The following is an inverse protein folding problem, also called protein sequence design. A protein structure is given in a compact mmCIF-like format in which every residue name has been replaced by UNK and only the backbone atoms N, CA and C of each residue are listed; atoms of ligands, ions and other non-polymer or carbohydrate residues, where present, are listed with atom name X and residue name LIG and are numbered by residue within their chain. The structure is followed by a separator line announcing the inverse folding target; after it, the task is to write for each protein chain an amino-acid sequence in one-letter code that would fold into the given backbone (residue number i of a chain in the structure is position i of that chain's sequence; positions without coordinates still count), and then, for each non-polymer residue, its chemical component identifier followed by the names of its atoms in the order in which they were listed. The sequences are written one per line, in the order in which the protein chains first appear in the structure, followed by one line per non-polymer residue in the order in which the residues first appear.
data_IF_158029496112
#
_entry.id   IF_158029496112
#
_cell.length_a   1.000
_cell.length_b   1.000
_cell.length_c   1.000
_cell.angle_alpha   90.00
_cell.angle_beta   90.00
_cell.angle_gamma   90.00
#
_symmetry.space_group_name_H-M   'P 1'
#
loop_
_entity.id
_entity.type
_entity.pdbx_description
1 polymer ?
#
# COMPACT_ATOMS: atom_id res chain seq x y z
N UNK A 1 8.37 -19.17 10.34
CA UNK A 1 8.50 -19.08 8.68
C UNK A 1 7.72 -17.86 8.78
N UNK A 2 8.92 -17.09 7.81
CA UNK A 2 8.55 -15.77 7.70
C UNK A 2 7.00 -15.97 6.45
N UNK A 3 6.11 -15.72 6.99
CA UNK A 3 4.72 -15.53 5.92
C UNK A 3 4.84 -15.08 4.50
N UNK A 4 4.92 -15.55 3.20
CA UNK A 4 5.61 -15.11 2.12
C UNK A 4 3.98 -13.94 1.69
N UNK A 5 4.38 -12.71 1.83
CA UNK A 5 3.12 -12.01 1.00
C UNK A 5 3.13 -11.66 -0.33
N UNK A 6 2.00 -12.10 -0.97
CA UNK A 6 1.91 -11.79 -2.13
C UNK A 6 1.01 -10.79 -2.19
N UNK A 7 1.37 -10.13 -3.68
CA UNK A 7 0.43 -8.91 -3.84
C UNK A 7 0.02 -8.80 -5.38
N UNK A 8 -0.88 -8.01 -5.88
CA UNK A 8 -1.78 -8.62 -7.00
C UNK A 8 -2.06 -6.85 -7.86
N UNK A 9 -1.53 -6.12 -6.85
CA UNK A 9 -1.51 -4.69 -7.86
C UNK A 9 -0.68 -3.89 -6.77
N UNK A 10 -0.48 -2.37 -7.46
CA UNK A 10 0.08 -1.13 -6.79
C UNK A 10 -0.78 0.14 -6.86
N UNK A 11 -0.96 0.79 -5.69
CA UNK A 11 -1.35 2.34 -5.94
C UNK A 11 -0.61 3.38 -5.62
N UNK A 12 -0.15 4.28 -5.94
CA UNK A 12 0.39 5.55 -6.16
C UNK A 12 0.16 6.42 -5.03
N UNK A 13 0.56 6.62 -3.88
CA UNK A 13 -0.27 7.82 -2.46
C UNK A 13 1.38 9.08 -2.73
N UNK A 14 0.77 10.07 -2.82
CA UNK A 14 1.47 11.44 -2.33
C UNK A 14 0.97 11.90 -0.82
N UNK A 15 2.01 12.51 -0.56
CA UNK A 15 1.72 13.41 0.63
C UNK A 15 1.72 14.63 0.17
N UNK A 16 0.38 15.58 0.57
CA UNK A 16 0.17 16.88 0.31
C UNK A 16 1.35 17.84 1.13
N UNK A 17 1.65 17.40 2.19
CA UNK A 17 2.46 18.04 2.99
C UNK A 17 4.11 17.98 2.31
N UNK A 18 4.75 17.42 2.32
CA UNK A 18 6.06 17.08 2.54
C UNK A 18 6.57 16.66 0.65
N UNK A 19 5.32 16.37 0.02
CA UNK A 19 5.48 15.80 -1.67
C UNK A 19 5.97 14.59 -1.86
N UNK A 20 6.57 13.87 -0.38
CA UNK A 20 6.92 12.14 -1.07
C UNK A 20 5.83 11.26 -1.52
N UNK A 21 6.16 10.55 -1.96
CA UNK A 21 5.68 9.57 -3.25
C UNK A 21 5.94 8.16 -2.94
N UNK A 22 5.15 7.24 -2.77
CA UNK A 22 4.96 6.27 -2.36
C UNK A 22 4.31 5.25 -2.91
N UNK A 23 5.19 4.44 -4.06
CA UNK A 23 4.72 2.96 -4.14
C UNK A 23 3.78 2.28 -3.35
N UNK A 24 2.38 1.80 -3.19
CA UNK A 24 1.88 0.70 -2.28
C UNK A 24 1.06 -0.43 -3.14
N UNK A 25 1.88 -1.42 -2.80
CA UNK A 25 1.41 -2.83 -2.86
C UNK A 25 0.52 -3.15 -2.62
N UNK A 26 -0.37 -4.35 -3.05
CA UNK A 26 -2.13 -4.37 -2.63
C UNK A 26 -1.43 -5.85 -2.32
N UNK A 27 -1.96 -6.49 -0.81
CA UNK A 27 -1.68 -7.59 -1.01
C UNK A 27 -3.34 -8.14 -1.42
N UNK A 28 -2.65 -9.63 -1.74
CA UNK A 28 -3.80 -10.41 -2.13
C UNK A 28 -5.56 -10.45 -1.29
N UNK A 29 -6.26 -9.54 -1.53
CA UNK A 29 -7.73 -9.68 -1.11
C UNK A 29 -7.52 -7.96 -0.65
N UNK A 30 -6.50 -7.27 -0.56
CA UNK A 30 -6.76 -5.90 -0.81
C UNK A 30 -6.92 -5.26 -2.07
N UNK A 31 -8.16 -4.47 -2.49
CA UNK A 31 -8.91 -4.12 -3.47
C UNK A 31 -8.94 -5.43 -4.86
N UNK A 32 -9.31 -4.90 -6.15
CA UNK A 32 -9.24 -5.74 -6.96
C UNK A 32 -10.78 -6.81 -7.30
N UNK A 33 -10.79 -7.74 -7.76
CA UNK A 33 -11.60 -8.39 -8.14
C UNK A 33 -12.15 -9.81 -7.06
N UNK A 34 -11.08 -10.11 -6.00
CA UNK A 34 -11.45 -10.75 -4.91
C UNK A 34 -11.25 -9.81 -3.55
N UNK A 35 -11.62 -8.51 -3.64
CA UNK A 35 -11.69 -7.74 -2.52
C UNK A 35 -12.28 -8.26 -1.55
N UNK A 36 -11.75 -8.33 -0.17
CA UNK A 36 -11.68 -8.18 0.85
C UNK A 36 -11.85 -7.53 1.85
N UNK A 37 -11.09 -6.27 1.65
CA UNK A 37 -10.70 -5.24 2.32
C UNK A 37 -10.21 -3.90 1.27
N UNK A 38 -10.90 -2.57 1.50
CA UNK A 38 -10.21 -1.37 0.83
C UNK A 38 -9.15 -1.08 1.30
N UNK A 39 -8.64 0.00 0.16
CA UNK A 39 -7.49 0.76 0.79
C UNK A 39 -8.02 1.76 1.58
N UNK A 40 -6.96 2.43 2.53
CA UNK A 40 -7.43 3.58 3.29
C UNK A 40 -7.46 4.46 2.28
N UNK A 41 -8.62 5.56 2.79
CA UNK A 41 -8.39 6.82 1.76
C UNK A 41 -7.25 7.55 2.06
N UNK A 42 -6.95 7.88 2.98
CA UNK A 42 -5.92 8.54 3.68
C UNK A 42 -4.45 8.13 4.51
N UNK A 43 -3.65 8.11 4.37
CA UNK A 43 -2.94 7.40 5.58
C UNK A 43 -1.36 8.33 5.71
N UNK A 44 -0.79 8.07 7.16
CA UNK A 44 0.08 8.74 7.69
C UNK A 44 1.39 8.63 6.54
N UNK A 45 1.90 10.15 6.54
CA UNK A 45 3.44 10.05 5.52
C UNK A 45 4.16 9.41 6.55
N UNK A 46 5.27 8.50 5.70
CA UNK A 46 6.46 7.67 7.10
C UNK A 46 7.63 8.80 6.99
N UNK A 47 8.01 9.60 6.06
CA UNK A 47 8.63 10.70 6.07
C UNK A 47 8.39 11.84 7.17
N UNK A 48 7.50 12.77 6.78
CA UNK A 48 7.28 13.53 8.27
C UNK A 48 5.81 13.01 8.90
N UNK A 49 5.53 12.11 9.09
CA UNK A 49 4.61 11.34 10.12
C UNK A 49 2.89 12.04 9.83
N UNK A 50 2.77 13.17 9.20
CA UNK A 50 1.54 13.58 8.76
C UNK A 50 0.43 13.18 7.80
N UNK A 51 -0.98 12.82 8.73
CA UNK A 51 -2.12 12.50 8.07
C UNK A 51 -2.42 13.11 6.91
N UNK A 52 -1.72 12.74 5.75
CA UNK A 52 -1.64 13.28 4.76
C UNK A 52 -1.32 12.43 3.20
N UNK A 53 -1.19 11.31 3.49
CA UNK A 53 -0.92 11.11 2.26
C UNK A 53 -2.16 10.37 2.06
N UNK A 54 -2.32 10.54 0.00
CA UNK A 54 -3.75 10.24 -0.46
C UNK A 54 -3.11 9.54 -1.68
N UNK A 55 -4.31 8.71 -2.17
CA UNK A 55 -4.08 7.97 -3.84
C UNK A 55 -4.21 8.83 -4.80
N UNK A 56 -3.14 8.89 -5.72
CA UNK A 56 -2.79 9.70 -6.84
C UNK A 56 -3.08 9.28 -7.74
N UNK A 57 -2.60 9.20 -8.90
CA UNK A 57 -2.59 8.79 -10.65
C UNK A 57 -3.26 7.68 -10.62
N UNK A 58 -4.80 7.63 -10.52
CA UNK A 58 -5.41 6.54 -10.43
C UNK A 58 -5.76 6.25 -12.05
N UNK A 59 -5.19 6.38 -12.89
CA UNK A 59 -5.24 6.05 -14.45
C UNK A 59 -3.74 4.93 -14.64
N UNK A 60 -3.00 5.20 -13.15
CA UNK A 60 -1.84 4.17 -13.83
C UNK A 60 -1.94 2.98 -12.25
N UNK A 61 -2.64 3.16 -11.76
CA UNK A 61 -3.71 1.64 -10.90
C UNK A 61 -3.30 0.57 -11.80
N UNK A 62 -2.25 -0.28 -11.41
CA UNK A 62 -2.13 -1.38 -11.77
C UNK A 62 -2.28 -2.54 -11.04
N UNK A 63 -3.42 -4.13 -11.70
CA UNK A 63 -3.35 -4.73 -11.23
C UNK A 63 -2.41 -6.36 -12.23
N UNK A 64 -2.05 -6.99 -11.53
CA UNK A 64 -1.02 -7.91 -12.07
C UNK A 64 -1.09 -9.29 -11.26
N UNK A 65 -0.63 -10.55 -12.00
CA UNK A 65 0.13 -11.82 -11.67
C UNK A 65 -0.01 -11.93 -10.35
N UNK A 66 -0.42 -12.38 -9.35
CA UNK A 66 0.31 -12.43 -8.03
C UNK A 66 1.67 -13.22 -8.04
N UNK A 67 2.32 -12.28 -7.38
CA UNK A 67 3.54 -12.34 -7.12
C UNK A 67 4.48 -12.14 -5.47
N UNK A 68 5.21 -12.58 -4.73
CA UNK A 68 6.16 -12.27 -3.77
C UNK A 68 6.61 -11.15 -3.92
N UNK A 69 6.07 -10.13 -2.59
CA UNK A 69 6.58 -8.87 -2.33
C UNK A 69 7.69 -8.84 -2.13
N UNK A 70 8.86 -7.88 -2.95
CA UNK A 70 9.91 -7.95 -2.63
C UNK A 70 10.56 -6.75 -2.10
N UNK A 71 11.59 -7.03 -0.80
CA UNK A 71 12.37 -6.56 0.31
C UNK A 71 11.96 -5.35 0.75
N UNK A 72 12.36 -4.40 -0.54
CA UNK A 72 11.89 -2.79 -0.22
C UNK A 72 10.58 -2.02 -0.41
N UNK A 73 9.57 -3.10 -1.01
CA UNK A 73 8.18 -2.28 -1.12
C UNK A 73 7.18 -2.53 -0.30
N UNK A 74 6.93 -1.25 -0.19
CA UNK A 74 6.21 -0.31 0.29
C UNK A 74 4.51 -1.53 0.36
N UNK A 75 3.56 -2.02 1.11
CA UNK A 75 2.54 -2.14 0.91
C UNK A 75 1.30 -2.14 1.86
N UNK A 76 -0.28 -2.79 1.09
CA UNK A 76 -0.98 -2.70 2.21
C UNK A 76 -1.72 -4.21 2.43
N UNK A 77 -1.60 -4.23 4.11
CA UNK A 77 -1.35 -6.03 4.61
C UNK A 77 -2.62 -5.91 4.92
N UNK A 78 -3.67 -7.27 5.10
CA UNK A 78 -4.69 -7.49 5.29
C UNK A 78 -4.76 -7.22 7.16
N UNK A 79 -6.26 -6.23 7.22
CA UNK A 79 -6.15 -6.26 8.62
C UNK A 79 -7.16 -7.14 9.09
N UNK A 80 -6.90 -8.18 10.35
CA UNK A 80 -7.99 -9.03 10.87
C UNK A 80 -8.30 -8.28 11.65
N UNK A 81 -8.57 -7.00 12.19
CA UNK A 81 -8.73 -6.74 13.12
C UNK A 81 -10.14 -4.84 12.53
N UNK A 82 -9.89 -4.92 11.86
CA UNK A 82 -10.82 -3.31 10.89
C UNK A 82 -11.65 -3.70 9.25
N UNK A 83 -11.81 -2.13 9.34
CA UNK A 83 -12.63 -2.33 8.20
C UNK A 83 -11.66 -2.20 7.13
N UNK A 84 -10.63 -1.32 6.86
CA UNK A 84 -9.72 -1.08 5.83
C UNK A 84 -7.65 -2.00 6.48
N UNK A 85 -7.05 -2.26 5.26
CA UNK A 85 -5.83 -2.56 4.96
C UNK A 85 -5.04 -1.66 5.63
N UNK A 86 -4.02 -2.51 5.99
CA UNK A 86 -2.84 -1.44 7.02
C UNK A 86 -1.62 -0.92 6.46
N UNK A 87 -1.54 0.10 5.76
CA UNK A 87 -0.18 0.32 5.38
C UNK A 87 0.83 -0.38 6.36
N UNK A 88 2.17 -0.66 5.65
CA UNK A 88 3.11 -1.51 5.57
C UNK A 88 4.21 -0.61 5.05
N UNK A 89 5.58 0.39 5.47
CA UNK A 89 6.41 0.90 4.70
C UNK A 89 7.52 0.26 4.96
N UNK A 90 8.16 -0.14 3.83
CA UNK A 90 9.76 -0.94 3.76
C UNK A 90 10.55 0.23 3.27
N UNK A 91 11.04 1.41 3.49
CA UNK A 91 11.68 2.08 3.53
C UNK A 91 13.05 1.86 3.57
N UNK A 92 14.06 1.83 2.86
CA UNK A 92 15.21 1.97 3.33
C UNK A 92 15.72 2.69 3.90
N UNK A 93 16.34 2.72 5.04
CA UNK A 93 16.94 4.13 5.61
C UNK A 93 18.32 4.65 5.11
N UNK A 94 18.46 5.67 4.44
CA UNK A 94 19.59 6.01 3.87
C UNK A 94 20.27 6.32 4.57
#
# INVERSE_FOLDING_TARGET
MKNKILVHGAFMYKCGKCGHMELMYLENGVEGENKKQPCPFIIRCPKCNELAMQHVLWRMDNFFESRELCKNESYFALNKKGDCAKPVFNIEEE
#
